data_IF_798975759697
#
_entry.id   IF_798975759697
#
_cell.length_a   1.000
_cell.length_b   1.000
_cell.length_c   1.000
_cell.angle_alpha   90.00
_cell.angle_beta   90.00
_cell.angle_gamma   90.00
#
_symmetry.space_group_name_H-M   'P 1'
#
loop_
_entity.id
_entity.type
_entity.pdbx_description
1 polymer ?
#
# COMPACT_ATOMS: atom_id res chain seq x y z
N UNK A 1 0.26 -14.20 -4.32
CA UNK A 1 1.10 -12.57 -3.64
C UNK A 1 0.45 -12.36 -2.63
N UNK A 2 1.25 -12.04 -1.78
CA UNK A 2 1.28 -11.87 -0.49
C UNK A 2 1.88 -10.26 -0.31
N UNK A 3 1.53 -10.12 0.83
CA UNK A 3 2.35 -8.65 1.05
C UNK A 3 2.24 -8.31 2.48
N UNK A 4 2.76 -7.74 3.26
CA UNK A 4 2.54 -7.81 5.04
C UNK A 4 3.70 -6.12 5.13
N UNK A 5 3.10 -6.02 6.09
CA UNK A 5 3.86 -4.88 7.11
C UNK A 5 5.25 -4.84 7.58
N UNK A 6 6.04 -4.16 7.89
CA UNK A 6 7.25 -4.54 8.62
C UNK A 6 7.19 -5.07 9.66
N UNK A 7 6.12 -4.55 10.64
CA UNK A 7 6.34 -5.61 11.70
C UNK A 7 8.14 -5.61 12.65
N UNK A 8 8.53 -6.39 13.28
CA UNK A 8 9.75 -6.43 13.81
C UNK A 8 11.19 -6.86 12.83
N UNK A 9 10.93 -6.87 11.66
CA UNK A 9 11.86 -7.13 10.54
C UNK A 9 11.86 -8.68 10.20
N UNK A 10 11.47 -9.79 11.47
CA UNK A 10 11.06 -11.29 10.93
C UNK A 10 10.14 -11.34 10.70
N UNK A 11 8.86 -11.15 11.48
CA UNK A 11 7.37 -11.21 10.90
C UNK A 11 6.78 -10.07 11.16
N UNK A 12 6.12 -9.70 10.41
CA UNK A 12 4.67 -8.74 9.95
C UNK A 12 3.48 -9.05 9.42
N UNK A 13 2.69 -8.01 10.19
CA UNK A 13 0.98 -8.36 9.77
C UNK A 13 0.59 -8.78 8.37
N UNK A 14 -0.45 -9.80 7.82
CA UNK A 14 -0.68 -10.06 6.58
C UNK A 14 -1.73 -9.00 6.44
N UNK A 15 -1.81 -8.37 5.33
CA UNK A 15 -2.04 -7.13 4.84
C UNK A 15 -2.65 -7.23 3.38
N UNK A 16 -2.13 -8.27 2.37
CA UNK A 16 -2.53 -8.81 1.23
C UNK A 16 -4.06 -7.80 0.81
N UNK A 17 -5.42 -8.43 1.38
CA UNK A 17 -6.53 -7.62 1.04
C UNK A 17 -6.49 -6.47 0.41
N UNK A 18 -5.74 -5.27 1.77
CA UNK A 18 -5.50 -3.76 1.84
C UNK A 18 -4.27 -3.75 0.50
N UNK A 19 -3.34 -4.33 0.42
CA UNK A 19 -2.32 -3.90 -1.01
C UNK A 19 -3.01 -4.04 -1.99
N UNK A 20 -3.67 -5.26 -1.97
CA UNK A 20 -4.57 -5.14 -3.39
C UNK A 20 -5.66 -4.17 -3.69
N UNK A 21 -6.19 -3.40 -3.00
CA UNK A 21 -6.31 -1.71 -3.79
C UNK A 21 -6.18 -0.96 -3.97
N UNK A 22 -4.55 -0.59 -3.59
CA UNK A 22 -3.65 0.10 -4.34
C UNK A 22 -3.40 0.13 -5.82
N UNK A 23 -3.64 0.91 -6.71
CA UNK A 23 -3.63 0.95 -7.87
C UNK A 23 -2.16 0.56 -8.40
N UNK A 24 -1.28 1.33 -7.57
CA UNK A 24 0.22 1.12 -8.02
C UNK A 24 0.83 -0.26 -8.01
N UNK A 25 0.02 -0.59 -7.04
CA UNK A 25 0.56 -2.33 -6.92
C UNK A 25 -0.39 -3.41 -7.49
N UNK A 26 0.53 -3.75 -8.84
CA UNK A 26 -0.34 -4.81 -9.86
C UNK A 26 -0.58 -6.02 -9.33
N UNK A 27 -1.52 -7.16 -9.61
CA UNK A 27 -1.64 -8.23 -9.18
C UNK A 27 -1.10 -8.91 -10.45
N UNK A 28 -0.35 -8.80 -11.00
CA UNK A 28 0.38 -9.70 -11.70
C UNK A 28 1.65 -8.89 -12.63
N UNK A 29 2.77 -9.68 -12.63
CA UNK A 29 4.29 -8.72 -13.02
C UNK A 29 3.38 -9.32 -14.81
N UNK A 30 3.88 -8.08 -15.24
CA UNK A 30 3.78 -8.22 -17.37
C UNK A 30 5.15 -9.06 -17.37
N UNK A 31 5.06 -9.52 -18.29
CA UNK A 31 6.49 -9.97 -19.09
C UNK A 31 6.76 -8.90 -19.86
N UNK A 32 7.92 -8.13 -20.20
CA UNK A 32 8.02 -7.67 -21.14
C UNK A 32 9.32 -7.78 -21.86
N UNK A 33 9.87 -9.25 -21.69
CA UNK A 33 10.81 -9.74 -22.73
C UNK A 33 11.88 -9.56 -22.31
N UNK A 34 12.34 -8.18 -20.97
CA UNK A 34 13.88 -7.59 -20.86
C UNK A 34 14.72 -8.88 -20.55
N UNK A 35 13.89 -9.97 -19.86
CA UNK A 35 14.55 -11.19 -18.57
C UNK A 35 13.20 -12.02 -17.95
N UNK A 36 13.29 -12.86 -18.20
CA UNK A 36 12.55 -14.17 -17.87
C UNK A 36 12.10 -13.65 -15.90
N UNK A 37 10.55 -13.48 -15.75
CA UNK A 37 10.14 -13.61 -14.28
C UNK A 37 11.00 -14.55 -13.07
N UNK A 38 11.34 -13.86 -12.48
CA UNK A 38 12.23 -15.06 -11.40
C UNK A 38 10.78 -16.27 -10.76
N UNK A 39 11.23 -17.00 -9.82
CA UNK A 39 9.78 -18.05 -10.03
C UNK A 39 10.03 -17.63 -8.71
N UNK A 40 11.06 -16.63 -7.96
CA UNK A 40 10.17 -16.27 -6.87
C UNK A 40 10.66 -14.70 -6.29
N UNK A 41 9.87 -13.80 -6.19
CA UNK A 41 10.22 -12.34 -6.27
C UNK A 41 9.76 -11.73 -4.60
N UNK A 42 10.53 -10.95 -3.99
CA UNK A 42 10.12 -10.22 -3.04
C UNK A 42 10.22 -8.85 -3.29
N UNK A 43 9.56 -8.05 -2.73
CA UNK A 43 9.61 -6.14 -3.50
C UNK A 43 9.29 -5.25 -2.06
N UNK A 44 10.28 -4.57 -1.65
CA UNK A 44 10.05 -3.25 -0.60
C UNK A 44 9.56 -2.04 -1.36
N UNK A 45 8.40 -1.69 -0.73
CA UNK A 45 8.55 -0.27 -1.06
C UNK A 45 7.81 0.73 0.42
N UNK A 46 7.29 1.66 0.03
CA UNK A 46 6.61 2.07 0.86
C UNK A 46 4.88 2.57 0.36
N UNK A 47 4.45 2.98 1.61
CA UNK A 47 2.84 3.30 1.31
C UNK A 47 2.58 4.39 1.69
N UNK A 48 2.06 5.52 0.95
CA UNK A 48 1.96 6.71 1.55
C UNK A 48 0.98 7.71 0.96
N UNK A 49 0.36 8.17 1.55
CA UNK A 49 -1.02 9.15 0.82
C UNK A 49 -0.36 10.52 0.52
N UNK A 50 -0.62 10.74 -0.46
CA UNK A 50 -0.52 12.12 -1.07
C UNK A 50 -1.16 13.51 -0.25
N UNK A 51 -0.78 14.60 -0.19
CA UNK A 51 -0.80 15.75 0.71
C UNK A 51 -2.48 16.25 0.29
N UNK A 52 -2.60 15.85 -0.74
CA UNK A 52 -4.31 16.12 -1.32
C UNK A 52 -5.03 15.27 -1.00
N UNK A 53 -4.43 13.94 -1.51
CA UNK A 53 -5.44 12.69 -0.78
C UNK A 53 -5.59 12.93 0.69
N UNK A 54 -4.68 12.96 1.41
CA UNK A 54 -4.72 13.29 3.07
C UNK A 54 -5.95 14.62 3.64
N UNK A 55 -5.98 15.49 2.83
CA UNK A 55 -6.79 16.71 3.17
C UNK A 55 -8.24 15.89 2.79
N UNK A 56 -8.58 15.41 1.41
CA UNK A 56 -9.85 15.12 1.50
C UNK A 56 -9.86 14.06 2.20
N UNK A 57 -9.34 13.44 2.69
CA UNK A 57 -10.02 12.08 3.30
C UNK A 57 -10.30 13.17 4.77
N UNK A 58 -9.50 14.02 5.18
CA UNK A 58 -10.00 14.21 6.76
C UNK A 58 -11.27 15.44 6.56
N UNK A 59 -11.35 16.23 5.46
CA UNK A 59 -12.51 16.70 5.12
C UNK A 59 -13.80 15.65 5.29
N UNK A 60 -13.44 14.36 4.49
CA UNK A 60 -14.42 13.61 4.49
C UNK A 60 -15.09 13.00 6.04
N UNK A 61 -13.79 12.59 7.14
CA UNK A 61 -13.85 11.98 8.50
C UNK A 61 -14.84 14.10 8.70
N UNK A 62 -14.27 14.76 9.11
CA UNK A 62 -15.24 15.54 9.41
C UNK A 62 -16.53 16.00 9.27
N UNK A 63 -17.01 15.83 8.00
CA UNK A 63 -18.17 15.97 7.61
C UNK A 63 -19.31 15.00 8.06
N UNK A 64 -18.67 13.30 8.15
CA UNK A 64 -18.86 12.57 9.07
C UNK A 64 -18.72 12.37 10.87
N UNK A 65 -18.62 13.50 11.23
CA UNK A 65 -18.08 13.81 12.16
C UNK A 65 -17.53 13.03 13.19
N UNK A 66 -16.29 12.29 12.53
CA UNK A 66 -15.21 11.30 12.77
C UNK A 66 -13.72 12.43 13.58
N UNK A 67 -13.07 11.90 14.21
CA UNK A 67 -11.43 12.46 14.40
C UNK A 67 -10.84 12.32 12.75
N UNK A 68 -9.86 13.78 12.72
CA UNK A 68 -9.38 13.97 11.66
C UNK A 68 -7.92 13.20 12.32
N UNK A 69 -6.95 12.96 11.28
CA UNK A 69 -5.93 12.07 11.25
C UNK A 69 -4.93 13.33 11.62
N UNK A 70 -3.67 13.13 12.17
CA UNK A 70 -3.04 14.24 12.42
C UNK A 70 -1.87 14.34 10.95
N UNK A 71 -1.49 13.70 10.71
CA UNK A 71 -0.39 13.75 9.29
C UNK A 71 -0.48 12.40 8.77
N UNK A 72 -0.24 12.77 7.09
CA UNK A 72 -0.80 11.58 5.93
C UNK A 72 1.12 10.37 6.19
N UNK A 73 1.81 10.24 6.95
CA UNK A 73 2.53 8.95 7.49
C UNK A 73 1.90 8.18 7.35
#
# INVERSE_FOLDING_TARGET
>A
VRGATRGNGVLGEEITPNLRTINDIPLRLRDEGAAPLPARLEVRGEVYMTLSGFERLNERRAAEGQATFANPR
#
